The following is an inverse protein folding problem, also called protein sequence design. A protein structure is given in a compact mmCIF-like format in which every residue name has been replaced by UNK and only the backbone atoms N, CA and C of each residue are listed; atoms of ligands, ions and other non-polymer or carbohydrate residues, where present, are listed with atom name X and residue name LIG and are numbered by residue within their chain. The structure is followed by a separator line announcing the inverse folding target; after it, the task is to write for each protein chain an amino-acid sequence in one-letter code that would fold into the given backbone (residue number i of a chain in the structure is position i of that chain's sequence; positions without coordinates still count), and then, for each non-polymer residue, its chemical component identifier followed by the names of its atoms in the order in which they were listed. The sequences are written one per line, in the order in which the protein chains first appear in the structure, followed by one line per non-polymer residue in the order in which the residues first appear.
data_IF_965137652762
#
_entry.id   IF_965137652762
#
_cell.length_a   1.000
_cell.length_b   1.000
_cell.length_c   1.000
_cell.angle_alpha   90.00
_cell.angle_beta   90.00
_cell.angle_gamma   90.00
#
_symmetry.space_group_name_H-M   'P 1'
#
loop_
_entity.id
_entity.type
_entity.pdbx_description
1 polymer ?
#
# COMPACT_ATOMS: atom_id res chain seq x y z
N UNK A 1 23.28 4.09 -4.44
CA UNK A 1 22.58 2.81 -5.21
C UNK A 1 23.50 1.71 -5.35
N UNK A 2 22.89 0.65 -4.67
CA UNK A 2 23.39 -0.68 -4.88
C UNK A 2 23.86 -1.29 -6.25
N UNK A 3 24.89 -2.12 -6.75
CA UNK A 3 25.34 -2.74 -7.58
C UNK A 3 24.41 -3.43 -8.38
N UNK A 4 24.02 -3.10 -9.64
CA UNK A 4 22.51 -3.72 -10.50
C UNK A 4 21.25 -3.03 -10.00
N UNK A 5 20.91 -2.15 -8.99
CA UNK A 5 19.84 -1.14 -9.18
C UNK A 5 19.71 -0.33 -9.87
N UNK A 6 18.14 -0.47 -10.84
CA UNK A 6 17.66 -0.26 -11.94
C UNK A 6 16.77 1.35 -11.30
N UNK A 7 15.87 1.02 -10.75
CA UNK A 7 15.28 1.98 -9.77
C UNK A 7 15.66 2.74 -9.04
N UNK A 8 15.30 4.04 -8.94
CA UNK A 8 15.23 5.17 -8.55
C UNK A 8 13.94 5.23 -7.19
N UNK A 9 14.19 4.98 -6.16
CA UNK A 9 12.65 4.33 -5.48
C UNK A 9 12.26 5.73 -4.04
N UNK A 10 10.99 6.42 -4.39
CA UNK A 10 10.81 7.53 -3.49
C UNK A 10 8.74 6.77 -3.17
N UNK A 11 8.98 7.39 -2.26
CA UNK A 11 7.64 7.97 -1.37
C UNK A 11 7.23 9.13 -0.93
N UNK A 12 6.04 9.31 -1.52
CA UNK A 12 5.32 10.84 -0.91
C UNK A 12 4.45 10.57 0.03
N UNK A 13 4.88 11.45 1.04
CA UNK A 13 3.47 11.89 2.26
C UNK A 13 3.26 12.97 2.55
N UNK A 14 2.38 13.78 3.34
CA UNK A 14 2.05 14.70 3.56
C UNK A 14 3.63 15.12 4.39
N UNK A 15 4.39 14.78 4.86
CA UNK A 15 5.17 14.88 5.88
C UNK A 15 6.62 13.95 6.02
N UNK A 16 7.63 14.43 6.46
CA UNK A 16 8.72 13.79 6.46
C UNK A 16 8.83 11.94 7.43
N UNK A 17 8.11 12.24 8.76
CA UNK A 17 7.67 11.10 9.70
C UNK A 17 6.92 10.46 9.24
N UNK A 18 5.96 10.53 8.10
CA UNK A 18 4.94 9.84 7.24
C UNK A 18 5.52 8.91 6.71
N UNK A 19 6.21 9.61 5.89
CA UNK A 19 6.80 9.08 4.71
C UNK A 19 8.35 8.14 5.71
N UNK A 20 9.11 8.90 6.68
CA UNK A 20 9.85 8.13 7.10
C UNK A 20 9.75 6.60 7.87
N UNK A 21 8.29 6.54 8.54
CA UNK A 21 7.57 5.28 9.31
C UNK A 21 6.37 4.72 7.96
N UNK A 22 6.27 5.11 6.44
CA UNK A 22 5.41 4.52 5.68
C UNK A 22 5.60 2.83 5.45
N UNK A 23 4.31 2.05 5.58
CA UNK A 23 4.46 0.62 5.24
C UNK A 23 5.31 0.40 3.51
N UNK A 24 4.96 1.26 3.04
CA UNK A 24 5.74 1.03 1.75
C UNK A 24 7.10 0.87 1.28
N UNK A 25 8.18 1.15 2.74
CA UNK A 25 9.10 1.37 2.37
C UNK A 25 10.05 0.01 3.39
N UNK A 26 8.92 -0.55 4.03
CA UNK A 26 9.75 -1.68 5.12
C UNK A 26 10.68 -2.65 4.31
N UNK A 27 10.04 -3.27 3.02
CA UNK A 27 11.16 -4.44 2.63
C UNK A 27 12.62 -3.85 1.91
N UNK A 28 12.29 -2.59 1.18
CA UNK A 28 13.43 -2.03 0.70
C UNK A 28 14.49 -1.36 1.87
N UNK A 29 14.00 -0.90 2.90
CA UNK A 29 15.10 -0.60 4.37
C UNK A 29 15.16 -1.99 4.77
N UNK A 30 14.82 -2.73 4.91
CA UNK A 30 15.66 -4.10 5.67
C UNK A 30 16.43 -4.74 4.11
N UNK A 31 16.14 -4.48 3.08
CA UNK A 31 17.39 -4.75 2.32
C UNK A 31 18.22 -4.17 2.31
N UNK A 32 18.32 -2.93 2.75
CA UNK A 32 18.66 -1.48 2.82
C UNK A 32 19.23 -0.56 1.02
N UNK A 33 18.13 -0.89 0.88
CA UNK A 33 17.49 0.50 -0.68
C UNK A 33 17.71 1.74 -0.51
N UNK A 34 18.19 3.07 -0.33
CA UNK A 34 17.95 4.03 -0.15
C UNK A 34 16.36 4.22 -1.24
N UNK A 35 15.98 5.22 -0.33
CA UNK A 35 14.11 5.71 -0.28
C UNK A 35 14.07 7.50 -0.28
N UNK A 36 13.98 7.94 -1.50
CA UNK A 36 13.57 9.40 -1.67
C UNK A 36 12.35 9.62 -0.63
N UNK A 37 12.50 10.17 0.56
CA UNK A 37 11.32 10.45 1.37
C UNK A 37 10.50 12.24 0.86
N UNK A 38 9.71 11.93 0.00
CA UNK A 38 9.42 13.46 -0.79
C UNK A 38 8.02 13.35 0.44
N UNK A 39 8.11 14.49 0.68
CA UNK A 39 6.79 15.77 1.85
C UNK A 39 6.44 17.20 0.80
N UNK A 40 7.13 18.06 -0.27
CA UNK A 40 6.78 18.79 -0.45
C UNK A 40 5.35 18.81 -1.70
N UNK A 41 4.31 19.27 -1.00
CA UNK A 41 3.02 19.96 -2.18
C UNK A 41 3.80 19.95 -3.41
N UNK A 42 4.44 20.10 -3.95
CA UNK A 42 5.15 20.19 -5.11
C UNK A 42 5.67 18.88 -5.75
N UNK A 43 6.00 17.84 -4.98
CA UNK A 43 6.78 16.65 -5.02
C UNK A 43 6.08 15.87 -6.07
N UNK A 44 4.68 15.01 -5.33
CA UNK A 44 4.11 14.46 -6.15
C UNK A 44 3.60 15.43 -7.78
N UNK A 45 3.47 16.26 -8.14
CA UNK A 45 3.50 17.02 -9.33
C UNK A 45 4.47 16.79 -9.80
N UNK A 46 5.43 17.01 -9.42
CA UNK A 46 7.13 16.97 -10.18
C UNK A 46 7.27 15.07 -10.68
N UNK A 47 7.44 14.32 -9.45
CA UNK A 47 7.03 12.86 -9.84
C UNK A 47 5.90 12.50 -10.45
N UNK A 48 4.94 12.78 -10.72
CA UNK A 48 3.91 12.58 -11.87
C UNK A 48 4.66 13.04 -13.40
N UNK A 49 5.35 13.95 -14.00
CA UNK A 49 5.71 14.20 -14.80
C UNK A 49 7.74 13.91 -15.19
N UNK A 50 8.56 13.44 -14.11
CA UNK A 50 9.98 12.81 -14.06
C UNK A 50 9.95 11.74 -14.11
N UNK A 51 9.67 10.93 -14.86
CA UNK A 51 9.81 9.49 -15.27
C UNK A 51 11.12 8.47 -15.01
N UNK A 52 12.08 9.60 -15.39
CA UNK A 52 13.80 9.06 -15.38
C UNK A 52 14.41 9.94 -14.59
N UNK A 53 15.67 9.71 -14.10
CA UNK A 53 16.76 10.53 -13.86
C UNK A 53 17.97 9.62 -14.26
N UNK A 54 19.19 9.98 -14.92
CA UNK A 54 20.07 9.70 -15.22
C UNK A 54 20.51 8.19 -15.63
N UNK A 55 19.34 7.49 -16.92
CA UNK A 55 18.87 5.92 -17.09
C UNK A 55 18.22 5.24 -16.44
N UNK A 56 18.10 6.03 -14.82
CA UNK A 56 17.18 5.23 -14.16
C UNK A 56 15.66 5.37 -13.87
N UNK A 57 14.99 4.77 -13.70
CA UNK A 57 13.58 4.91 -13.47
C UNK A 57 13.34 5.25 -12.34
N UNK A 58 11.66 5.90 -11.87
CA UNK A 58 11.62 6.72 -10.55
C UNK A 58 10.40 5.81 -10.19
N UNK A 59 10.50 5.01 -8.89
CA UNK A 59 9.32 4.07 -9.02
C UNK A 59 8.93 4.39 -7.37
N UNK A 60 7.41 5.03 -7.42
CA UNK A 60 6.86 5.33 -6.28
C UNK A 60 6.59 3.51 -5.22
N UNK A 61 6.86 3.65 -4.34
CA UNK A 61 6.56 2.71 -3.28
C UNK A 61 5.02 3.19 -2.93
N UNK A 62 4.45 3.62 -3.35
CA UNK A 62 2.87 3.33 -2.73
C UNK A 62 1.58 2.98 -3.98
N UNK A 63 2.55 2.68 -5.21
CA UNK A 63 1.85 2.57 -6.38
C UNK A 63 2.35 1.02 -6.88
N UNK A 64 1.02 1.05 -8.00
CA UNK A 64 1.75 -0.65 -8.52
C UNK A 64 1.98 -1.56 -7.91
N UNK A 65 1.99 -2.91 -8.62
CA UNK A 65 2.82 -4.23 -7.72
C UNK A 65 4.15 -4.29 -7.26
N UNK A 66 4.40 -4.74 -6.23
CA UNK A 66 6.02 -4.28 -6.27
C UNK A 66 6.71 -5.45 -7.20
N UNK A 67 7.44 -4.68 -7.97
CA UNK A 67 7.56 -5.43 -9.58
C UNK A 67 9.01 -5.85 -9.42
N UNK A 68 9.69 -5.15 -8.55
CA UNK A 68 11.20 -5.46 -8.46
C UNK A 68 11.43 -6.98 -7.45
N UNK A 69 10.46 -7.28 -7.01
CA UNK A 69 10.74 -8.90 -6.87
C UNK A 69 10.41 -10.03 -7.44
N UNK A 70 9.66 -9.47 -8.78
CA UNK A 70 8.91 -10.28 -9.55
C UNK A 70 10.30 -11.03 -11.09
N UNK A 71 10.96 -9.80 -10.92
CA UNK A 71 12.34 -10.43 -11.61
C UNK A 71 12.92 -11.76 -11.16
N UNK A 72 12.91 -12.19 -9.30
CA UNK A 72 13.27 -13.01 -8.91
C UNK A 72 12.13 -14.06 -8.57
N UNK A 73 12.15 -15.43 -9.17
CA UNK A 73 11.57 -16.74 -9.61
C UNK A 73 10.95 -17.30 -7.90
N UNK A 74 12.03 -16.96 -7.11
CA UNK A 74 11.82 -17.71 -5.64
C UNK A 74 10.46 -16.37 -5.15
N UNK A 75 10.62 -15.20 -4.94
CA UNK A 75 10.04 -14.21 -4.99
C UNK A 75 8.07 -14.42 -4.76
N UNK A 76 8.03 -14.84 -6.42
CA UNK A 76 6.80 -15.07 -7.20
C UNK A 76 6.32 -16.72 -6.57
N UNK A 77 6.90 -17.43 -6.23
CA UNK A 77 7.09 -18.68 -5.98
C UNK A 77 6.32 -18.42 -4.33
N UNK A 78 6.49 -17.32 -3.99
CA UNK A 78 6.33 -17.62 -2.23
C UNK A 78 5.16 -16.52 -1.98
N UNK A 79 4.82 -15.96 -3.19
CA UNK A 79 3.62 -14.71 -3.51
C UNK A 79 2.45 -15.68 -4.11
N UNK A 80 2.79 -16.60 -4.85
CA UNK A 80 1.35 -17.46 -5.15
C UNK A 80 1.67 -19.02 -4.03
N UNK A 81 2.59 -18.80 -3.26
CA UNK A 81 1.72 -20.12 -2.40
C UNK A 81 1.52 -19.33 -1.01
N UNK A 82 1.66 -17.86 -0.55
CA UNK A 82 1.30 -17.39 0.11
C UNK A 82 -0.21 -17.01 0.05
N UNK A 83 -0.38 -16.45 -1.71
CA UNK A 83 -1.83 -16.67 -1.81
C UNK A 83 -2.79 -17.97 -2.00
N UNK A 84 -2.38 -19.18 -2.39
CA UNK A 84 -3.37 -20.84 -1.93
C UNK A 84 -3.35 -21.02 -0.69
N UNK A 85 -1.91 -19.98 0.19
CA UNK A 85 -2.36 -20.70 1.79
C UNK A 85 -3.60 -20.02 2.63
N UNK A 86 -3.36 -18.69 1.75
CA UNK A 86 -4.05 -17.87 2.77
C UNK A 86 -5.59 -17.55 1.49
N UNK A 87 -6.56 -18.11 0.80
CA UNK A 87 -7.52 -17.74 -0.60
C UNK A 87 -8.92 -17.88 0.84
N UNK A 88 -8.99 -18.21 1.55
CA UNK A 88 -10.06 -18.33 3.03
C UNK A 88 -10.09 -16.97 3.17
N UNK A 89 -8.86 -16.63 3.67
CA UNK A 89 -9.02 -15.13 4.51
C UNK A 89 -9.24 -13.92 3.57
N UNK A 90 -8.44 -14.16 2.32
CA UNK A 90 -8.57 -12.99 1.08
C UNK A 90 -10.06 -12.84 0.99
N UNK A 91 -10.49 -14.10 0.73
CA UNK A 91 -11.98 -13.83 -0.06
C UNK A 91 -12.89 -13.68 1.31
N UNK A 92 -12.53 -13.84 2.36
CA UNK A 92 -13.66 -13.36 3.37
C UNK A 92 -13.32 -11.72 3.42
N UNK A 93 -12.25 -11.53 3.89
CA UNK A 93 -11.71 -9.90 3.75
C UNK A 93 -12.42 -9.17 2.81
N UNK A 94 -12.16 -9.85 1.68
CA UNK A 94 -12.69 -9.03 0.17
C UNK A 94 -14.50 -8.87 0.82
N UNK A 95 -14.86 -9.82 0.97
CA UNK A 95 -16.27 -9.88 1.04
C UNK A 95 -16.65 -8.72 2.26
N UNK A 96 -15.97 -8.69 3.34
CA UNK A 96 -16.57 -7.40 4.15
C UNK A 96 -16.34 -6.37 3.79
N UNK A 97 -14.89 -6.02 2.92
CA UNK A 97 -14.66 -5.15 2.39
C UNK A 97 -14.41 -4.07 0.89
N UNK A 98 -15.23 -5.02 0.49
CA UNK A 98 -15.47 -4.75 -1.82
C UNK A 98 -16.19 -3.29 -1.15
N UNK A 99 -16.97 -2.53 -0.21
CA UNK A 99 -17.27 -1.42 -1.06
C UNK A 99 -15.79 -0.26 -0.27
N UNK A 100 -14.82 -0.93 -0.08
CA UNK A 100 -13.70 0.31 0.57
C UNK A 100 -12.70 -0.09 -0.36
N UNK A 101 -12.38 -1.16 -0.86
CA UNK A 101 -11.16 -1.85 -1.78
C UNK A 101 -11.82 -2.50 -2.62
N UNK A 102 -10.76 -2.07 -3.79
CA UNK A 102 -10.50 -3.14 -5.16
C UNK A 102 -10.68 -4.46 -5.51
N UNK A 103 -9.65 -5.02 -4.00
CA UNK A 103 -9.10 -5.96 -3.89
C UNK A 103 -8.43 -6.31 -2.78
N UNK A 104 -7.92 -7.21 -2.22
CA UNK A 104 -6.91 -7.93 -1.33
C UNK A 104 -6.49 -8.73 -1.58
N UNK A 105 -4.80 -8.83 -1.46
CA UNK A 105 -4.21 -9.44 -2.11
C UNK A 105 -2.74 -9.64 -1.13
N UNK A 106 -1.55 -10.57 -1.08
CA UNK A 106 -0.51 -10.63 -0.10
C UNK A 106 0.59 -10.17 -1.23
N UNK A 107 1.63 -9.58 0.04
CA UNK A 107 2.95 -8.78 -0.46
C UNK A 107 3.77 -9.21 0.28
N UNK A 108 4.85 -8.85 -0.58
CA UNK A 108 6.40 -8.70 0.25
C UNK A 108 6.85 -7.77 0.97
N UNK A 109 6.02 -6.22 0.51
CA UNK A 109 6.41 -5.27 0.63
C UNK A 109 6.57 -5.45 2.34
N UNK A 110 5.56 -6.01 2.88
CA UNK A 110 5.96 -5.57 4.45
C UNK A 110 6.62 -6.43 5.11
N UNK A 111 6.95 -5.49 6.11
CA UNK A 111 7.95 -6.93 7.38
C UNK A 111 6.91 -6.59 8.96
N UNK A 112 6.57 -5.48 8.98
CA UNK A 112 6.21 -5.49 10.28
C UNK A 112 4.65 -4.67 10.40
N UNK A 113 4.69 -4.25 9.19
CA UNK A 113 3.01 -3.98 8.86
C UNK A 113 1.63 -5.06 8.66
N UNK A 114 1.05 -5.12 9.38
CA UNK A 114 0.02 -6.43 8.77
C UNK A 114 -0.54 -6.03 7.58
N UNK A 115 -0.76 -4.31 7.14
CA UNK A 115 -1.45 -3.94 5.66
C UNK A 115 -1.04 -2.68 5.28
N UNK A 116 -1.05 -2.92 4.07
CA UNK A 116 -1.09 -1.37 3.48
C UNK A 116 -2.18 -1.19 2.11
N UNK A 117 -2.46 0.38 1.84
CA UNK A 117 -3.23 -0.13 0.76
C UNK A 117 -2.01 0.80 -1.02
N UNK A 118 -2.56 0.37 -1.99
CA UNK A 118 -2.05 0.92 -3.16
C UNK A 118 -2.63 0.72 -4.16
N UNK A 119 -2.43 1.71 -5.23
CA UNK A 119 -3.58 2.34 -5.84
C UNK A 119 -2.59 1.67 -7.30
N UNK A 120 -3.42 1.99 -8.56
CA UNK A 120 -3.04 1.61 -9.78
C UNK A 120 -1.28 2.26 -10.13
N UNK A 121 -0.62 1.83 -11.27
CA UNK A 121 0.72 2.87 -11.54
C UNK A 121 0.49 3.93 -12.38
N UNK A 122 -0.92 3.90 -13.15
CA UNK A 122 -1.17 4.65 -13.78
C UNK A 122 -2.88 5.78 -12.54
N UNK A 123 -2.88 5.12 -11.70
CA UNK A 123 -4.11 6.19 -11.19
C UNK A 123 -3.27 7.74 -10.22
N UNK A 124 -3.57 8.28 -10.08
CA UNK A 124 -3.06 9.44 -9.49
C UNK A 124 -3.48 8.91 -7.71
N UNK A 125 -1.94 9.34 -7.27
CA UNK A 125 -1.71 9.32 -5.42
C UNK A 125 -2.59 9.75 -4.58
N UNK A 126 -2.54 9.15 -3.72
CA UNK A 126 -3.55 10.15 -2.49
C UNK A 126 -3.59 11.34 -2.27
N UNK A 127 -2.14 11.48 -1.95
CA UNK A 127 -1.94 13.48 -1.83
C UNK A 127 -2.50 14.20 -2.72
N UNK A 128 -1.92 13.67 -4.19
CA UNK A 128 -3.01 14.93 -5.47
C UNK A 128 -4.53 14.60 -5.13
N UNK A 129 -5.16 13.81 -5.23
CA UNK A 129 -6.67 13.74 -4.89
C UNK A 129 -6.40 14.50 -3.30
N UNK A 130 -6.23 14.44 -2.89
CA UNK A 130 -6.43 15.59 -1.57
C UNK A 130 -6.42 16.76 -2.00
N UNK A 131 -5.11 17.25 -2.77
CA UNK A 131 -5.36 18.45 -2.96
C UNK A 131 -6.27 18.77 -4.43
N UNK A 132 -6.62 17.85 -5.02
CA UNK A 132 -7.96 18.14 -5.86
C UNK A 132 -9.03 18.50 -5.25
N UNK A 133 -9.45 17.68 -4.15
CA UNK A 133 -10.71 18.00 -3.49
C UNK A 133 -10.77 19.03 -2.69
N UNK A 134 -9.57 19.73 -2.16
CA UNK A 134 -8.83 20.55 -1.60
C UNK A 134 -9.25 21.81 -2.05
N UNK A 135 -9.03 21.58 -3.77
CA UNK A 135 -9.46 22.28 -4.70
C UNK A 135 -10.58 22.77 -5.34
N UNK A 136 -11.72 21.95 -4.17
CA UNK A 136 -13.11 21.93 -4.97
C UNK A 136 -13.37 21.11 -6.64
N UNK A 137 -12.29 20.41 -6.65
CA UNK A 137 -12.93 19.59 -7.71
C UNK A 137 -13.09 17.90 -7.31
N UNK A 138 -14.21 17.82 -7.82
CA UNK A 138 -14.75 16.14 -7.71
C UNK A 138 -14.22 15.18 -8.15
N UNK A 139 -13.43 14.34 -7.46
CA UNK A 139 -12.52 13.37 -7.80
C UNK A 139 -13.38 11.87 -8.00
N UNK A 140 -13.08 11.02 -8.70
CA UNK A 140 -13.68 10.42 -9.29
C UNK A 140 -13.61 8.91 -8.02
N UNK A 141 -14.76 8.16 -7.75
CA UNK A 141 -14.13 7.43 -6.25
C UNK A 141 -13.38 6.15 -7.18
N UNK A 142 -12.00 6.11 -6.51
CA UNK A 142 -10.78 5.13 -6.99
C UNK A 142 -10.90 4.16 -5.57
N UNK A 143 -10.60 2.85 -5.48
CA UNK A 143 -10.62 2.02 -4.31
C UNK A 143 -9.22 1.42 -4.17
N UNK A 144 -8.14 1.33 -3.52
CA UNK A 144 -7.31 0.85 -3.35
C UNK A 144 -7.37 -0.40 -3.37
N UNK A 145 -6.15 -1.03 -3.68
CA UNK A 145 -6.31 -2.27 -3.63
C UNK A 145 -5.51 -2.57 -1.87
N UNK A 146 -6.15 -3.74 -1.01
CA UNK A 146 -5.26 -3.47 0.21
C UNK A 146 -4.24 -5.26 0.19
N UNK A 147 -3.22 -4.33 0.48
CA UNK A 147 -2.02 -5.26 0.74
C UNK A 147 -1.76 -5.85 2.21
N UNK A 148 -1.64 -7.53 2.00
CA UNK A 148 -1.81 -7.64 3.36
C UNK A 148 -0.27 -8.77 3.77
N UNK A 149 0.22 -8.58 5.11
CA UNK A 149 1.07 -9.85 5.09
C UNK A 149 0.58 -10.94 6.13
N UNK A 150 0.63 -11.94 5.37
CA UNK A 150 -0.07 -12.98 5.75
C UNK A 150 0.57 -13.56 7.11
N UNK A 151 1.66 -13.49 7.62
CA UNK A 151 2.40 -14.02 8.40
C UNK A 151 2.67 -12.72 9.67
N UNK A 152 2.16 -11.88 9.29
CA UNK A 152 1.88 -11.04 10.37
C UNK A 152 0.91 -11.63 11.67
N UNK A 153 0.81 -11.61 13.01
CA UNK A 153 0.05 -12.33 13.80
C UNK A 153 -1.29 -12.07 13.94
N UNK A 154 -1.26 -10.59 13.73
CA UNK A 154 -2.73 -9.97 13.12
C UNK A 154 -3.78 -10.53 12.11
N UNK A 155 -3.04 -11.22 11.40
CA UNK A 155 -4.08 -11.70 10.27
C UNK A 155 -4.19 -13.14 10.34
N UNK A 156 -3.13 -13.91 11.30
CA UNK A 156 -3.06 -14.89 11.56
C UNK A 156 -3.81 -15.04 12.74
N UNK A 157 -4.01 -14.52 13.65
CA UNK A 157 -5.37 -14.00 14.44
C UNK A 157 -6.66 -14.24 13.85
N UNK A 158 -6.91 -12.96 12.99
CA UNK A 158 -8.42 -12.67 11.99
C UNK A 158 -8.14 -14.05 11.42
N UNK A 159 -7.58 -14.61 10.38
CA UNK A 159 -8.03 -15.68 9.92
C UNK A 159 -8.54 -17.12 11.25
N UNK A 160 -8.26 -17.31 11.86
CA UNK A 160 -8.26 -17.69 13.21
C UNK A 160 -9.92 -17.16 14.17
N UNK A 161 -10.38 -16.09 13.52
CA UNK A 161 -12.05 -15.66 14.24
C UNK A 161 -13.15 -16.32 13.43
N UNK A 162 -13.91 -17.34 14.33
CA UNK A 162 -14.67 -17.45 13.55
C UNK A 162 -16.48 -17.16 13.70
N UNK A 163 -16.21 -16.04 14.93
CA UNK A 163 -17.08 -15.09 15.16
C UNK A 163 -17.47 -14.07 13.28
N UNK A 164 -18.15 -13.95 12.33
CA UNK A 164 -17.69 -13.32 11.30
C UNK A 164 -18.63 -12.33 11.47
N UNK A 165 -19.12 -11.88 12.49
CA UNK A 165 -19.23 -10.27 13.36
C UNK A 165 -18.34 -9.44 13.30
N UNK A 166 -17.60 -10.52 14.50
CA UNK A 166 -16.36 -9.79 15.27
C UNK A 166 -15.07 -9.50 14.04
N UNK A 167 -15.00 -10.60 13.60
CA UNK A 167 -13.95 -11.17 11.88
C UNK A 167 -13.99 -9.55 11.59
N UNK A 168 -15.58 -9.12 10.60
CA UNK A 168 -16.22 -7.98 9.89
C UNK A 168 -15.42 -6.83 10.46
N UNK A 169 -15.68 -6.56 11.92
CA UNK A 169 -15.24 -5.14 12.99
C UNK A 169 -13.67 -5.51 12.57
N UNK A 170 -12.62 -6.51 13.11
CA UNK A 170 -11.55 -6.68 12.84
C UNK A 170 -11.44 -6.16 11.83
N UNK A 171 -11.18 -6.61 10.60
CA UNK A 171 -11.47 -6.39 8.88
C UNK A 171 -11.46 -4.93 8.92
N UNK A 172 -12.19 -4.14 8.88
CA UNK A 172 -12.70 -2.67 9.10
C UNK A 172 -11.57 -2.13 9.80
N UNK A 173 -11.32 -2.49 11.21
CA UNK A 173 -10.50 -1.57 12.04
C UNK A 173 -8.80 -1.70 10.89
N UNK A 174 -8.63 -3.23 10.35
CA UNK A 174 -7.42 -3.36 10.03
C UNK A 174 -7.13 -2.03 9.21
N UNK A 175 -8.44 -2.43 8.09
CA UNK A 175 -8.44 -1.36 7.06
C UNK A 175 -7.78 0.07 7.25
N UNK A 176 -8.76 0.67 8.44
CA UNK A 176 -8.80 2.07 8.90
C UNK A 176 -7.33 2.06 9.29
N UNK A 177 -6.61 1.20 9.96
CA UNK A 177 -5.52 1.39 10.33
C UNK A 177 -4.13 1.69 9.50
N UNK A 178 -4.48 0.83 8.41
CA UNK A 178 -3.74 1.02 6.98
C UNK A 178 -4.17 2.63 6.77
N UNK A 179 -4.97 2.87 6.26
CA UNK A 179 -5.49 4.01 5.93
C UNK A 179 -4.96 5.65 6.79
N UNK A 180 -4.56 5.02 8.02
CA UNK A 180 -4.20 6.20 9.21
C UNK A 180 -2.78 5.92 9.14
N UNK A 181 -1.78 4.65 8.62
CA UNK A 181 -0.72 5.01 8.25
C UNK A 181 -0.23 5.01 6.83
N UNK A 182 -1.04 5.42 6.19
CA UNK A 182 -0.49 6.61 4.56
C UNK A 182 -1.27 8.22 5.32
N UNK A 183 -1.48 8.45 6.63
CA UNK A 183 -2.01 9.95 6.40
C UNK A 183 -3.19 10.62 5.70
N UNK A 184 -4.03 8.93 5.33
CA UNK A 184 -5.29 9.84 5.18
C UNK A 184 -6.27 9.75 6.02
N UNK A 185 -7.50 10.51 6.15
CA UNK A 185 -8.65 11.02 6.72
C UNK A 185 -9.30 9.19 7.24
N UNK A 186 -9.68 8.91 8.06
CA UNK A 186 -10.76 8.05 8.15
C UNK A 186 -12.22 8.68 7.63
N UNK A 187 -12.77 7.91 6.77
CA UNK A 187 -13.97 8.31 6.28
C UNK A 187 -15.01 7.68 7.76
N UNK A 188 -15.22 9.00 8.64
CA UNK A 188 -15.79 8.53 9.27
C UNK A 188 -17.75 8.49 8.64
N UNK A 189 -17.92 7.49 8.68
CA UNK A 189 -19.95 7.60 8.05
C UNK A 189 -20.32 8.43 8.79
N UNK A 190 -20.72 9.63 8.47
CA UNK A 190 -21.37 10.41 8.85
C UNK A 190 -23.00 9.76 9.28
N UNK A 191 -22.68 9.53 10.72
CA UNK A 191 -23.84 8.76 11.81
C UNK A 191 -25.16 10.01 10.88
N UNK A 192 -25.90 9.43 10.40
CA UNK A 192 -27.28 10.11 9.76
C UNK A 192 -28.10 9.64 11.21
#
# INVERSE_FOLDING_TARGET
MKEGQQSIYYVVAENHATAKNSPHIEALRAQGMEVLLLSDRVDEWLMSHLAEYDGKTLRDCAKGEWDESADDDDTKKALEEAEKASESLIERMQGVLSERVAGVRPTVRLTNSPACLTVAEHEMGAQMRKIMEAAGQEMPESKPTMEINVDHPLLKRLDQEADEDRFADLAQILLDQAFLAEGRRLRILQAT
#
